data_IF_721771063243
#
_entry.id   IF_721771063243
#
_cell.length_a   1.000
_cell.length_b   1.000
_cell.length_c   1.000
_cell.angle_alpha   90.00
_cell.angle_beta   90.00
_cell.angle_gamma   90.00
#
_symmetry.space_group_name_H-M   'P 1'
#
loop_
_entity.id
_entity.type
_entity.pdbx_description
1 polymer ?
#
# COMPACT_ATOMS: atom_id res chain seq x y z
N UNK A 1 -13.03 9.42 -55.40
CA UNK A 1 -14.42 10.16 -55.27
C UNK A 1 -14.12 10.67 -53.43
N UNK A 2 -13.06 11.63 -53.23
CA UNK A 2 -13.17 12.06 -51.80
C UNK A 2 -14.24 12.08 -51.41
N UNK A 3 -15.04 11.75 -50.60
CA UNK A 3 -15.96 12.23 -49.50
C UNK A 3 -15.38 13.51 -48.98
N UNK A 4 -15.90 15.16 -49.05
CA UNK A 4 -16.08 15.79 -48.34
C UNK A 4 -16.71 15.60 -47.40
N UNK A 5 -16.29 15.11 -46.32
CA UNK A 5 -17.33 15.00 -44.62
C UNK A 5 -17.52 16.54 -44.65
N UNK A 6 -18.87 17.33 -44.04
CA UNK A 6 -19.36 18.18 -44.11
C UNK A 6 -18.96 18.66 -41.97
N UNK A 7 -18.41 20.02 -42.42
CA UNK A 7 -17.70 20.43 -41.17
C UNK A 7 -18.72 20.18 -40.14
N UNK A 8 -19.99 19.95 -39.90
CA UNK A 8 -20.82 19.48 -38.80
C UNK A 8 -20.33 18.24 -38.65
N UNK A 9 -20.31 17.23 -39.67
CA UNK A 9 -19.99 15.48 -39.29
C UNK A 9 -18.82 15.67 -38.51
N UNK A 10 -17.69 16.36 -39.03
CA UNK A 10 -16.29 16.51 -38.50
C UNK A 10 -16.44 16.58 -37.18
N UNK A 11 -17.45 17.84 -36.44
CA UNK A 11 -17.29 18.40 -35.17
C UNK A 11 -17.90 17.32 -34.66
N UNK A 12 -18.83 16.61 -34.84
CA UNK A 12 -20.23 15.17 -34.39
C UNK A 12 -19.04 14.44 -33.76
N UNK A 13 -17.90 14.10 -35.14
CA UNK A 13 -16.88 13.16 -34.59
C UNK A 13 -15.47 13.21 -33.41
N UNK A 14 -15.31 14.98 -33.85
CA UNK A 14 -14.68 15.18 -32.32
C UNK A 14 -15.67 15.01 -31.30
N UNK A 15 -16.48 15.70 -31.25
CA UNK A 15 -17.47 15.51 -29.85
C UNK A 15 -17.38 14.55 -29.14
N UNK A 16 -17.99 13.28 -30.32
CA UNK A 16 -18.29 12.12 -29.73
C UNK A 16 -17.06 11.10 -29.49
N UNK A 17 -15.57 11.59 -29.81
CA UNK A 17 -14.28 10.93 -29.56
C UNK A 17 -13.44 11.50 -28.21
N UNK A 18 -14.09 12.92 -27.97
CA UNK A 18 -14.04 13.41 -26.41
C UNK A 18 -14.96 12.56 -25.76
N UNK A 19 -16.43 12.81 -25.68
CA UNK A 19 -17.27 11.81 -24.83
C UNK A 19 -16.58 10.89 -24.66
N UNK A 20 -16.14 9.74 -25.45
CA UNK A 20 -15.62 8.90 -25.25
C UNK A 20 -14.33 8.98 -24.56
N UNK A 21 -13.21 9.38 -24.61
CA UNK A 21 -12.16 9.68 -24.05
C UNK A 21 -12.37 9.99 -22.33
N UNK A 22 -13.68 10.93 -22.31
CA UNK A 22 -14.03 11.58 -20.74
C UNK A 22 -14.58 10.20 -20.13
N UNK A 23 -15.46 9.28 -21.00
CA UNK A 23 -16.14 7.98 -20.33
C UNK A 23 -15.15 6.95 -19.58
N UNK A 24 -13.84 6.33 -20.65
CA UNK A 24 -12.73 5.77 -20.41
C UNK A 24 -12.16 6.19 -18.92
N UNK A 25 -11.71 7.60 -19.15
CA UNK A 25 -10.96 8.28 -17.82
C UNK A 25 -11.64 8.10 -16.83
N UNK A 26 -12.94 8.45 -16.96
CA UNK A 26 -14.20 8.84 -15.27
C UNK A 26 -14.21 6.83 -15.18
N UNK A 27 -14.00 5.70 -16.39
CA UNK A 27 -13.94 4.40 -15.75
C UNK A 27 -12.46 3.91 -14.82
N UNK A 28 -11.92 4.85 -15.60
CA UNK A 28 -10.32 3.91 -15.17
C UNK A 28 -10.01 4.79 -13.87
N UNK A 29 -10.84 5.92 -13.35
CA UNK A 29 -10.68 6.74 -12.35
C UNK A 29 -11.87 6.05 -10.78
N UNK A 30 -12.71 5.88 -11.50
CA UNK A 30 -14.00 5.16 -10.83
C UNK A 30 -13.52 3.76 -10.03
N UNK A 31 -12.56 3.04 -10.78
CA UNK A 31 -12.67 1.71 -10.76
C UNK A 31 -11.37 1.39 -9.91
N UNK A 32 -11.80 1.65 -8.74
CA UNK A 32 -10.17 1.41 -7.45
C UNK A 32 -10.32 0.17 -7.56
N UNK A 33 -9.42 -0.88 -7.99
CA UNK A 33 -9.13 -2.01 -7.56
C UNK A 33 -8.75 -1.94 -6.63
N UNK A 34 -9.43 -2.60 -5.48
CA UNK A 34 -8.89 -3.49 -4.27
C UNK A 34 -8.07 -4.43 -4.20
N UNK A 35 -7.13 -4.46 -3.66
CA UNK A 35 -6.12 -5.53 -3.85
C UNK A 35 -7.00 -6.58 -2.69
N UNK A 36 -6.11 -8.11 -2.94
CA UNK A 36 -6.26 -9.02 -2.26
C UNK A 36 -5.08 -9.16 -1.05
N UNK A 37 -5.85 -9.92 -0.19
CA UNK A 37 -5.43 -10.27 1.02
C UNK A 37 -3.56 -10.81 0.72
N UNK A 38 -3.88 -11.70 -0.32
CA UNK A 38 -2.56 -12.51 -0.61
C UNK A 38 -1.12 -11.17 -1.28
N UNK A 39 -1.96 -10.17 -2.42
CA UNK A 39 -1.27 -9.20 -2.57
C UNK A 39 -0.40 -8.13 -1.69
N UNK A 40 -1.33 -8.06 -0.46
CA UNK A 40 -1.24 -7.08 0.63
C UNK A 40 0.16 -7.56 1.00
N UNK A 41 0.14 -8.89 1.57
CA UNK A 41 1.05 -9.93 2.41
C UNK A 41 2.14 -9.57 1.80
N UNK A 42 2.22 -10.05 0.26
CA UNK A 42 3.69 -9.84 -0.44
C UNK A 42 3.93 -8.48 -0.42
N UNK A 43 3.59 -7.44 -0.49
CA UNK A 43 3.70 -6.08 -0.39
C UNK A 43 4.67 -5.80 1.12
N UNK A 44 3.69 -6.03 2.23
CA UNK A 44 4.42 -6.17 3.38
C UNK A 44 5.53 -6.98 3.92
N UNK A 45 5.68 -7.82 3.37
CA UNK A 45 6.88 -9.20 3.25
C UNK A 45 8.24 -8.87 2.42
N UNK A 46 8.09 -7.56 1.23
CA UNK A 46 8.99 -7.00 1.35
C UNK A 46 9.28 -5.51 1.80
N UNK A 47 8.40 -5.14 2.65
CA UNK A 47 9.36 -4.26 3.62
C UNK A 47 9.33 -4.61 4.71
N UNK A 48 8.89 -5.90 5.45
CA UNK A 48 10.03 -6.58 6.76
C UNK A 48 11.68 -6.49 5.81
N UNK A 49 11.39 -7.38 4.78
CA UNK A 49 12.68 -7.47 4.45
C UNK A 49 13.78 -6.28 3.73
N UNK A 50 13.15 -5.14 3.36
CA UNK A 50 13.79 -3.66 3.38
C UNK A 50 14.20 -3.64 4.82
N UNK A 51 13.34 -3.71 5.94
CA UNK A 51 13.49 -2.59 6.81
C UNK A 51 14.78 -3.72 7.55
N UNK A 52 15.02 -5.01 7.22
CA UNK A 52 15.86 -6.20 8.22
C UNK A 52 17.21 -5.30 7.14
N UNK A 53 17.15 -5.42 5.85
CA UNK A 53 18.70 -5.13 5.26
C UNK A 53 18.96 -3.78 5.66
N UNK A 54 18.06 -2.52 5.56
CA UNK A 54 18.41 -0.86 5.99
C UNK A 54 18.71 -0.90 7.62
N UNK A 55 18.09 -1.72 8.50
CA UNK A 55 18.51 -1.58 10.07
C UNK A 55 19.72 -2.91 10.22
N UNK A 56 20.39 -3.66 9.69
CA UNK A 56 20.84 -5.00 9.74
C UNK A 56 20.45 -5.60 10.55
N UNK A 57 19.13 -5.94 11.07
CA UNK A 57 18.89 -6.75 11.45
C UNK A 57 18.35 -7.58 10.72
N UNK A 58 18.55 -9.20 11.17
CA UNK A 58 18.45 -10.39 10.64
C UNK A 58 16.92 -10.91 10.46
N UNK A 59 16.33 -11.53 9.72
CA UNK A 59 15.08 -11.77 9.55
C UNK A 59 14.70 -12.69 10.29
N UNK A 60 15.94 -13.13 10.99
CA UNK A 60 15.07 -14.34 11.90
C UNK A 60 14.88 -13.68 13.36
N UNK A 61 15.14 -12.52 13.32
CA UNK A 61 14.84 -11.79 14.67
C UNK A 61 13.30 -11.34 14.74
N UNK A 62 12.33 -11.82 13.90
CA UNK A 62 11.06 -11.55 14.05
C UNK A 62 10.65 -12.82 14.00
N UNK A 63 9.46 -12.80 14.99
CA UNK A 63 8.45 -13.50 14.43
C UNK A 63 7.48 -14.20 13.43
N UNK A 64 6.54 -15.23 13.18
CA UNK A 64 5.50 -15.33 12.11
C UNK A 64 4.97 -14.01 11.98
N UNK A 65 4.83 -13.62 10.81
CA UNK A 65 4.12 -12.59 10.72
C UNK A 65 2.36 -12.73 11.07
N UNK A 66 1.58 -11.69 11.72
CA UNK A 66 0.41 -11.59 12.25
C UNK A 66 -0.23 -10.98 11.19
N UNK A 67 -1.27 -11.22 10.01
CA UNK A 67 -2.26 -10.66 9.45
C UNK A 67 -3.56 -9.83 10.15
N UNK A 68 -3.51 -8.63 9.99
CA UNK A 68 -5.12 -8.01 10.48
C UNK A 68 -5.79 -7.33 9.34
N UNK A 69 -6.90 -7.64 9.01
CA UNK A 69 -7.80 -6.94 8.24
C UNK A 69 -8.74 -6.07 9.14
N UNK A 70 -8.88 -4.66 7.95
CA UNK A 70 -9.27 -3.35 8.41
C UNK A 70 -10.51 -3.00 7.30
N UNK A 71 -11.22 -2.14 7.52
CA UNK A 71 -12.16 -1.33 6.74
C UNK A 71 -11.45 -1.05 5.80
N UNK A 72 -10.59 -0.35 5.48
CA UNK A 72 -9.60 0.66 4.73
C UNK A 72 -8.47 -0.09 4.23
N UNK A 73 -8.29 -1.24 4.67
CA UNK A 73 -6.81 -1.82 4.56
C UNK A 73 -6.11 -3.06 5.24
N UNK A 74 -5.22 -3.32 5.40
CA UNK A 74 -4.64 -4.60 5.97
C UNK A 74 -3.19 -3.69 6.83
N UNK A 75 -3.49 -4.65 8.32
CA UNK A 75 -2.04 -4.40 9.17
C UNK A 75 -1.19 -5.33 9.51
N UNK A 76 0.22 -5.85 9.01
CA UNK A 76 0.91 -7.34 9.39
C UNK A 76 2.16 -6.80 10.35
N UNK A 77 2.04 -7.40 11.28
CA UNK A 77 2.70 -7.22 12.60
C UNK A 77 3.96 -8.37 12.37
N UNK A 78 4.94 -7.91 13.01
CA UNK A 78 6.01 -8.93 12.96
C UNK A 78 6.75 -8.56 14.54
N UNK A 79 6.78 -9.47 15.84
CA UNK A 79 7.18 -8.95 17.10
C UNK A 79 8.36 -9.37 16.68
N UNK A 80 9.72 -8.69 17.80
CA UNK A 80 10.37 -8.14 17.70
C UNK A 80 11.38 -9.38 18.89
N UNK A 81 11.80 -10.77 18.31
CA UNK A 81 12.16 -11.74 19.48
C UNK A 81 12.60 -11.18 20.72
N UNK A 82 14.10 -10.40 20.55
CA UNK A 82 14.83 -9.93 21.68
C UNK A 82 13.95 -9.44 23.09
N UNK A 83 12.78 -8.78 22.50
CA UNK A 83 11.65 -8.37 23.24
C UNK A 83 10.04 -8.16 22.65
N UNK A 84 9.64 -9.35 22.99
CA UNK A 84 8.57 -9.45 21.51
C UNK A 84 7.54 -9.04 22.16
N UNK A 85 6.93 -8.84 23.41
CA UNK A 85 6.42 -8.10 24.09
C UNK A 85 6.05 -6.50 24.07
N UNK A 86 7.48 -5.76 23.79
CA UNK A 86 7.28 -4.71 23.61
C UNK A 86 7.74 -3.72 22.34
N UNK A 87 8.14 -4.62 21.37
CA UNK A 87 8.86 -3.87 20.22
C UNK A 87 8.24 -4.82 18.52
N UNK A 88 7.62 -4.16 18.18
CA UNK A 88 7.15 -4.77 17.26
C UNK A 88 7.34 -4.07 15.89
N UNK A 89 7.48 -4.63 14.36
CA UNK A 89 7.16 -4.19 13.43
C UNK A 89 5.85 -4.43 12.60
N UNK A 90 5.06 -3.11 12.80
CA UNK A 90 3.70 -3.27 12.20
C UNK A 90 3.99 -2.45 10.58
N UNK A 91 2.96 -2.62 9.98
CA UNK A 91 3.30 -2.10 8.03
C UNK A 91 1.43 -2.10 8.15
N UNK A 92 1.52 -0.73 7.56
CA UNK A 92 0.27 -0.42 7.13
C UNK A 92 -0.10 -0.41 5.53
N UNK A 93 -0.70 -0.87 4.87
CA UNK A 93 -1.20 -1.28 3.31
C UNK A 93 -2.67 -0.88 3.27
N UNK A 94 -3.15 0.63 2.31
CA UNK A 94 -4.25 0.83 1.58
C UNK A 94 -4.29 -0.42 1.28
N UNK A 95 -6.20 -0.27 0.89
CA UNK A 95 -6.64 -1.25 -0.04
C UNK A 95 -6.58 -0.92 -1.04
N UNK A 96 -6.46 -0.03 -1.83
CA UNK A 96 -6.03 0.25 -3.28
C UNK A 96 -4.51 -0.25 -3.29
N UNK A 97 -3.97 -0.74 -2.54
CA UNK A 97 -2.38 -0.95 -2.50
C UNK A 97 -1.55 0.05 -2.79
N UNK A 98 -2.10 1.19 -3.14
CA UNK A 98 -1.15 2.81 -3.66
C UNK A 98 -0.42 3.22 -2.50
N UNK A 99 -0.82 2.66 -1.22
CA UNK A 99 -0.06 2.96 -0.37
C UNK A 99 0.39 2.17 0.65
N UNK A 100 1.94 2.11 1.21
CA UNK A 100 2.20 0.92 1.93
C UNK A 100 3.53 2.15 3.28
N UNK A 101 3.28 1.53 4.38
CA UNK A 101 4.24 2.70 5.13
C UNK A 101 4.20 1.27 6.23
N UNK A 102 5.25 2.07 7.10
CA UNK A 102 5.91 1.37 8.77
C UNK A 102 4.69 2.07 9.50
N UNK A 103 4.07 1.55 9.88
CA UNK A 103 2.86 2.16 11.02
C UNK A 103 3.65 2.21 12.44
N UNK A 104 4.55 1.44 12.83
CA UNK A 104 5.26 1.05 13.92
C UNK A 104 6.63 0.05 13.82
N UNK A 105 8.08 0.80 13.75
CA UNK A 105 9.43 0.04 14.27
C UNK A 105 9.64 -0.57 15.04
N UNK A 106 10.11 -1.34 14.99
CA UNK A 106 10.59 -2.55 16.55
C UNK A 106 11.69 -1.23 16.86
N UNK A 107 11.64 -1.38 18.32
CA UNK A 107 12.78 -0.33 19.18
C UNK A 107 12.73 -1.05 20.77
N UNK A 108 14.17 -1.94 21.08
CA UNK A 108 14.42 -2.64 22.11
C UNK A 108 15.28 -1.93 23.03
N UNK A 109 15.18 -0.73 23.24
CA UNK A 109 15.57 0.12 24.34
C UNK A 109 15.01 0.02 25.75
N UNK A 110 16.19 -0.44 26.58
CA UNK A 110 16.03 -0.41 27.99
C UNK A 110 16.61 0.89 28.08
N UNK A 111 16.85 1.59 27.64
CA UNK A 111 17.49 2.78 28.22
C UNK A 111 17.20 3.98 28.37
N UNK A 112 15.71 4.22 27.38
CA UNK A 112 14.38 5.65 27.17
C UNK A 112 14.00 5.85 28.47
N UNK A 113 14.21 4.65 29.50
CA UNK A 113 12.66 4.33 30.83
C UNK A 113 10.81 3.66 30.07
N UNK A 114 10.62 2.94 30.88
CA UNK A 114 9.44 2.59 30.63
C UNK A 114 7.91 3.18 30.07
N UNK A 115 8.37 4.18 29.80
CA UNK A 115 7.18 5.34 28.88
C UNK A 115 7.57 6.16 28.01
N UNK A 116 8.25 5.28 26.93
CA UNK A 116 8.71 5.69 25.57
C UNK A 116 7.37 5.25 24.31
N UNK A 117 6.67 5.84 24.31
CA UNK A 117 5.68 4.97 22.98
C UNK A 117 6.59 4.60 21.55
N UNK A 118 6.12 3.24 21.63
CA UNK A 118 6.62 2.96 19.94
C UNK A 118 6.77 4.21 18.87
N UNK A 119 8.09 3.90 17.99
CA UNK A 119 8.37 4.99 17.13
C UNK A 119 7.14 5.15 16.19
N UNK A 120 6.17 5.57 16.23
CA UNK A 120 5.06 5.40 15.04
C UNK A 120 5.41 6.47 14.12
N UNK A 121 5.79 6.22 13.04
CA UNK A 121 6.48 7.10 11.69
C UNK A 121 5.13 7.66 11.24
#
# INVERSE_FOLDING_TARGET
MMARLSAITIRRLVLAGIALALVIAIAMGVFHRDIDAPTAAKIADKLQVQYARTSGQPPRAFTGREDMQWADGWEFRWRYLPCPELASLRVWISRDGRSARYAELPDCAPDNGLNVAPLKV
#
